data_IF_004610124813
#
_entry.id   IF_004610124813
#
_cell.length_a   1.000
_cell.length_b   1.000
_cell.length_c   1.000
_cell.angle_alpha   90.00
_cell.angle_beta   90.00
_cell.angle_gamma   90.00
#
_symmetry.space_group_name_H-M   'P 1'
#
loop_
_entity.id
_entity.type
_entity.pdbx_description
1 polymer ?
#
# COMPACT_ATOMS: atom_id res chain seq x y z
N UNK A 1 -18.23 -6.83 -5.04
CA UNK A 1 -17.96 -5.28 -5.38
C UNK A 1 -16.63 -4.79 -5.54
N UNK A 2 -16.83 -5.02 -7.68
CA UNK A 2 -15.06 -4.80 -8.35
C UNK A 2 -15.40 -3.57 -8.77
N UNK A 3 -14.27 -2.57 -8.85
CA UNK A 3 -14.15 -1.48 -8.81
C UNK A 3 -12.36 -0.99 -9.41
N UNK A 4 -12.34 0.30 -9.21
CA UNK A 4 -10.94 1.12 -10.01
C UNK A 4 -10.47 1.59 -8.57
N UNK A 5 -9.15 1.62 -8.14
CA UNK A 5 -8.29 2.38 -7.40
C UNK A 5 -7.85 3.29 -8.20
N UNK A 6 -7.60 4.34 -7.64
CA UNK A 6 -6.49 5.32 -8.39
C UNK A 6 -5.09 5.41 -7.58
N UNK A 7 -3.94 4.74 -8.24
CA UNK A 7 -2.92 4.28 -7.44
C UNK A 7 -1.81 5.30 -7.61
N UNK A 8 -1.07 5.85 -6.33
CA UNK A 8 -0.44 7.20 -6.64
C UNK A 8 0.96 6.84 -7.07
N UNK A 9 1.15 5.03 -6.53
CA UNK A 9 2.45 4.45 -7.38
C UNK A 9 2.35 4.30 -8.76
N UNK A 10 1.22 3.53 -8.98
CA UNK A 10 1.34 3.39 -10.48
C UNK A 10 0.87 4.76 -11.67
N UNK A 11 0.48 6.14 -10.67
CA UNK A 11 -0.32 6.99 -11.80
C UNK A 11 -1.39 6.69 -12.51
N UNK A 12 -2.22 5.66 -12.24
CA UNK A 12 -3.17 5.12 -12.72
C UNK A 12 -4.33 4.66 -12.05
N UNK A 13 -5.42 3.57 -13.18
CA UNK A 13 -6.30 3.32 -12.24
C UNK A 13 -6.16 1.57 -12.23
N UNK A 14 -5.85 0.93 -11.07
CA UNK A 14 -5.84 -0.35 -10.64
C UNK A 14 -7.21 -0.68 -10.11
N UNK A 15 -7.66 -2.35 -10.99
CA UNK A 15 -8.91 -2.95 -10.73
C UNK A 15 -8.64 -3.82 -9.06
N UNK A 16 -9.93 -3.61 -8.34
CA UNK A 16 -10.23 -4.86 -7.78
C UNK A 16 -11.40 -5.68 -7.48
N UNK A 17 -11.64 -6.65 -7.09
CA UNK A 17 -13.58 -7.28 -7.20
C UNK A 17 -13.50 -7.26 -6.03
N UNK A 18 -12.83 -7.61 -5.11
CA UNK A 18 -13.56 -7.40 -3.62
C UNK A 18 -12.73 -6.34 -2.77
N UNK A 19 -13.64 -6.47 -1.61
CA UNK A 19 -13.20 -5.15 -0.12
C UNK A 19 -11.40 -5.38 0.27
N UNK A 20 -11.65 -6.94 0.28
CA UNK A 20 -10.16 -7.50 0.20
C UNK A 20 -8.83 -6.94 -0.31
N UNK A 21 -9.24 -7.08 -1.80
CA UNK A 21 -8.12 -6.82 -2.85
C UNK A 21 -8.11 -5.78 -2.62
N UNK A 22 -9.52 -4.47 -2.04
CA UNK A 22 -9.08 -3.12 -2.40
C UNK A 22 -7.95 -2.97 -1.21
N UNK A 23 -8.06 -3.05 0.16
CA UNK A 23 -7.18 -3.63 1.39
C UNK A 23 -6.20 -3.27 0.98
N UNK A 24 -5.93 -4.84 0.44
CA UNK A 24 -4.47 -4.94 -0.24
C UNK A 24 -3.99 -4.34 -1.09
N UNK A 25 -4.53 -3.81 -2.02
CA UNK A 25 -4.21 -2.63 -3.07
C UNK A 25 -3.71 -1.42 -2.61
N UNK A 26 -4.50 -0.92 -1.58
CA UNK A 26 -4.24 0.14 -0.68
C UNK A 26 -3.02 0.03 -0.09
N UNK A 27 -2.90 -1.25 0.76
CA UNK A 27 -1.32 -1.58 1.75
C UNK A 27 -0.25 -1.33 0.64
N UNK A 28 -0.23 -1.98 -0.90
CA UNK A 28 0.94 -2.17 -1.63
C UNK A 28 0.75 -0.30 -2.58
N UNK A 29 -0.22 0.34 -2.32
CA UNK A 29 -0.07 1.97 -2.84
C UNK A 29 0.65 2.49 -1.89
N UNK A 30 0.31 2.47 -0.80
CA UNK A 30 1.38 2.99 0.49
C UNK A 30 2.67 2.28 1.13
N UNK A 31 3.24 1.27 0.45
CA UNK A 31 4.41 0.89 0.51
C UNK A 31 5.32 1.51 -0.28
N UNK A 32 6.59 2.01 0.53
CA UNK A 32 7.65 3.21 -0.09
C UNK A 32 8.07 2.23 -1.17
N UNK A 33 8.40 0.77 -0.98
CA UNK A 33 9.59 0.01 -1.71
C UNK A 33 8.34 -0.51 -3.60
N UNK A 34 7.20 -0.31 -3.56
CA UNK A 34 6.83 -0.59 -4.43
C UNK A 34 7.00 1.04 -5.45
N UNK A 35 6.92 0.01 -6.81
CA UNK A 35 7.47 1.10 -7.60
C UNK A 35 5.71 1.26 -8.54
N UNK A 36 5.22 -0.07 -8.87
CA UNK A 36 4.29 -0.57 -10.22
C UNK A 36 3.20 -1.69 -9.40
N UNK A 37 2.15 -1.52 -9.74
CA UNK A 37 0.75 -2.49 -9.34
C UNK A 37 0.62 -2.64 -10.73
N UNK A 38 -0.16 -4.18 -11.07
CA UNK A 38 -0.81 -4.61 -11.90
C UNK A 38 -1.87 -5.36 -11.10
N UNK A 39 -2.91 -5.38 -11.60
CA UNK A 39 -4.44 -6.26 -11.34
C UNK A 39 -4.28 -7.19 -12.57
N UNK A 40 -4.21 -8.32 -12.33
CA UNK A 40 -4.90 -9.45 -13.02
C UNK A 40 -3.43 -9.76 -14.33
N UNK A 41 -2.40 -9.84 -13.60
CA UNK A 41 -1.20 -9.78 -14.60
C UNK A 41 -1.09 -10.44 -15.30
N UNK A 42 -1.46 -11.91 -15.75
CA UNK A 42 -1.19 -12.75 -16.20
C UNK A 42 -1.90 -14.25 -16.01
N UNK A 43 -2.30 -15.02 -17.04
CA UNK A 43 -2.80 -16.34 -16.59
C UNK A 43 -2.20 -17.65 -16.68
N UNK A 44 -1.86 -18.03 -15.36
CA UNK A 44 -1.05 -19.11 -15.59
C UNK A 44 -2.00 -20.31 -15.93
N UNK A 45 -1.50 -21.32 -17.05
CA UNK A 45 -1.62 -22.69 -17.45
C UNK A 45 -0.63 -23.61 -17.10
N UNK A 46 -0.97 -24.44 -16.37
CA UNK A 46 -0.21 -25.79 -16.21
C UNK A 46 -0.95 -26.81 -15.60
N UNK A 47 -0.32 -28.17 -16.03
CA UNK A 47 -0.30 -29.49 -15.97
C UNK A 47 -0.43 -29.27 -13.85
N UNK A 48 -1.49 -30.50 -13.45
CA UNK A 48 -1.52 -30.61 -12.10
C UNK A 48 -2.20 -31.93 -11.89
N UNK A 49 -1.87 -32.85 -11.28
CA UNK A 49 -2.69 -34.61 -11.24
C UNK A 49 -2.99 -34.57 -12.34
N UNK A 50 -2.44 -34.58 -13.44
CA UNK A 50 -2.73 -35.04 -14.95
C UNK A 50 -3.93 -34.36 -16.10
N UNK A 51 -4.07 -33.31 -15.25
CA UNK A 51 -5.26 -31.77 -15.44
C UNK A 51 -4.47 -30.75 -15.58
N UNK A 52 -4.88 -30.04 -17.02
CA UNK A 52 -4.36 -28.95 -17.20
C UNK A 52 -5.31 -27.59 -15.97
N UNK A 53 -4.76 -27.17 -15.49
CA UNK A 53 -5.56 -25.74 -14.97
C UNK A 53 -5.31 -24.64 -14.76
N UNK A 54 -5.50 -23.64 -14.59
CA UNK A 54 -5.78 -22.39 -15.11
C UNK A 54 -5.83 -21.19 -13.53
N UNK A 55 -5.17 -21.00 -13.53
CA UNK A 55 -4.56 -19.68 -12.52
C UNK A 55 -4.75 -18.19 -12.97
N UNK A 56 -5.01 -16.92 -12.79
CA UNK A 56 -5.54 -15.75 -12.81
C UNK A 56 -4.87 -15.57 -11.00
N UNK A 57 -3.70 -14.73 -10.78
CA UNK A 57 -3.24 -13.94 -9.54
C UNK A 57 -3.73 -12.53 -9.45
N UNK A 58 -4.48 -12.04 -8.22
CA UNK A 58 -4.98 -10.83 -7.99
C UNK A 58 -4.17 -9.79 -8.79
N UNK A 59 -2.95 -9.72 -7.94
CA UNK A 59 -2.05 -8.69 -8.41
C UNK A 59 -0.11 -9.07 -8.65
N UNK A 60 0.18 -7.92 -9.29
CA UNK A 60 1.82 -8.34 -9.38
C UNK A 60 2.31 -6.64 -9.02
N UNK A 61 3.62 -6.58 -8.29
CA UNK A 61 4.22 -5.72 -7.52
C UNK A 61 5.31 -5.63 -7.88
N UNK A 62 6.23 -4.52 -8.11
CA UNK A 62 7.23 -4.46 -8.75
C UNK A 62 7.98 -3.09 -8.25
N UNK A 63 9.18 -3.79 -7.16
CA UNK A 63 10.03 -3.15 -6.33
C UNK A 63 10.93 -2.43 -6.73
N UNK A 64 11.37 -1.15 -5.92
CA UNK A 64 12.63 -0.34 -6.84
C UNK A 64 13.64 -0.92 -7.17
N UNK A 65 13.93 -2.18 -6.25
CA UNK A 65 15.03 -3.16 -6.45
C UNK A 65 14.69 -4.05 -7.59
N UNK A 66 13.93 -3.98 -8.76
CA UNK A 66 13.68 -4.96 -9.65
C UNK A 66 13.02 -6.20 -9.93
N UNK A 67 12.77 -6.51 -7.89
CA UNK A 67 12.08 -7.76 -7.51
C UNK A 67 10.65 -7.50 -8.30
N UNK A 68 10.41 -8.87 -8.35
CA UNK A 68 9.04 -8.83 -8.22
C UNK A 68 8.32 -9.88 -7.46
N UNK A 69 6.81 -9.56 -7.38
CA UNK A 69 6.30 -10.03 -6.25
C UNK A 69 4.85 -10.65 -6.45
N UNK A 70 4.31 -11.38 -6.70
CA UNK A 70 2.86 -11.72 -7.36
C UNK A 70 1.85 -11.93 -5.77
N UNK A 71 0.89 -11.83 -5.72
CA UNK A 71 -0.04 -11.49 -4.68
C UNK A 71 -1.34 -12.13 -5.15
N UNK A 72 -1.61 -12.91 -4.26
CA UNK A 72 -3.44 -13.43 -3.95
C UNK A 72 -3.58 -12.91 -2.63
N UNK A 73 -4.81 -12.94 -2.74
CA UNK A 73 -5.85 -12.27 -2.02
C UNK A 73 -6.55 -13.16 -1.29
N UNK A 74 -7.03 -13.60 -0.18
CA UNK A 74 -7.52 -14.68 0.72
C UNK A 74 -8.28 -14.36 1.51
N UNK A 75 -9.37 -14.72 2.23
CA UNK A 75 -9.62 -14.52 3.29
C UNK A 75 -9.32 -15.50 3.83
N UNK A 76 -8.60 -15.61 5.41
CA UNK A 76 -8.34 -16.13 5.91
C UNK A 76 -8.62 -17.65 6.34
N UNK A 77 -10.19 -17.48 6.58
CA UNK A 77 -10.90 -18.57 6.41
C UNK A 77 -10.89 -19.37 5.48
N UNK A 78 -10.91 -19.13 4.09
CA UNK A 78 -10.36 -19.72 3.12
C UNK A 78 -9.13 -21.10 2.34
N UNK A 79 -8.54 -20.09 3.48
CA UNK A 79 -7.55 -20.86 3.19
C UNK A 79 -7.20 -22.23 4.24
N UNK A 80 -8.05 -22.65 5.36
CA UNK A 80 -8.70 -23.62 5.71
C UNK A 80 -9.14 -25.15 4.93
N UNK A 81 -9.91 -24.52 4.03
CA UNK A 81 -9.75 -25.56 2.78
C UNK A 81 -8.79 -26.35 2.08
N UNK A 82 -8.19 -27.47 2.28
CA UNK A 82 -7.03 -28.31 1.88
C UNK A 82 -6.98 -28.18 -0.12
N UNK A 83 -8.58 -27.97 -0.93
CA UNK A 83 -7.88 -27.71 -2.14
C UNK A 83 -7.53 -26.22 -2.41
N UNK A 84 -8.26 -25.18 -1.68
CA UNK A 84 -7.51 -23.84 -2.16
C UNK A 84 -6.22 -23.52 -1.72
N UNK A 85 -6.00 -24.20 -0.49
CA UNK A 85 -4.65 -24.28 -0.02
C UNK A 85 -3.72 -24.69 -0.73
N UNK A 86 -4.12 -26.09 -1.59
CA UNK A 86 -3.30 -26.91 -2.35
C UNK A 86 -2.99 -25.81 -3.84
N UNK A 87 -4.04 -25.83 -3.92
CA UNK A 87 -4.13 -24.72 -5.25
C UNK A 87 -3.06 -23.90 -5.50
N UNK A 88 -3.50 -22.37 -4.23
CA UNK A 88 -2.54 -21.73 -4.14
C UNK A 88 -1.11 -22.46 -4.01
N UNK A 89 -0.61 -23.44 -3.43
CA UNK A 89 0.59 -23.99 -2.87
C UNK A 89 1.05 -24.20 -4.48
N UNK A 90 0.86 -24.88 -5.45
CA UNK A 90 1.00 -25.42 -6.97
C UNK A 90 0.95 -23.93 -7.77
N UNK A 91 0.19 -22.92 -7.46
CA UNK A 91 0.38 -22.11 -8.42
C UNK A 91 1.98 -21.13 -7.79
N UNK A 92 2.18 -21.03 -6.29
CA UNK A 92 3.06 -20.53 -5.46
C UNK A 92 4.50 -21.19 -6.32
N UNK A 93 4.87 -22.41 -6.37
CA UNK A 93 5.72 -23.35 -6.73
C UNK A 93 5.72 -22.95 -8.07
N UNK A 94 5.13 -22.74 -9.40
CA UNK A 94 5.08 -22.51 -10.67
C UNK A 94 5.92 -21.01 -10.62
N UNK A 95 5.39 -20.21 -9.75
CA UNK A 95 5.67 -18.23 -10.07
C UNK A 95 7.00 -18.18 -9.20
N UNK A 96 7.39 -18.95 -8.29
CA UNK A 96 8.67 -18.76 -7.40
C UNK A 96 9.89 -19.77 -8.36
N UNK A 97 9.58 -20.67 -9.39
CA UNK A 97 10.37 -21.54 -10.27
C UNK A 97 10.63 -20.50 -10.82
N UNK A 98 10.20 -19.51 -11.41
CA UNK A 98 10.25 -18.33 -12.68
C UNK A 98 11.06 -17.17 -12.09
N UNK A 99 11.59 -16.94 -10.53
CA UNK A 99 12.29 -15.60 -10.02
C UNK A 99 11.51 -14.95 -9.48
N UNK A 100 10.39 -15.09 -9.58
CA UNK A 100 9.37 -14.31 -8.87
C UNK A 100 8.88 -14.39 -7.02
N UNK A 101 8.34 -13.60 -6.27
CA UNK A 101 8.05 -13.65 -4.75
C UNK A 101 6.58 -14.13 -5.59
N UNK A 102 5.94 -15.05 -4.33
CA UNK A 102 4.92 -15.25 -4.17
C UNK A 102 4.46 -14.91 -2.77
N UNK A 103 3.24 -14.16 -2.43
CA UNK A 103 2.62 -13.85 -1.30
C UNK A 103 1.08 -14.33 -1.44
N UNK A 104 0.66 -14.29 -0.18
CA UNK A 104 -0.64 -14.56 0.03
C UNK A 104 -1.16 -13.96 1.10
N UNK A 105 -1.91 -12.83 0.97
CA UNK A 105 -2.15 -11.58 1.53
C UNK A 105 -3.91 -12.05 2.15
N UNK A 106 -4.05 -12.22 3.69
CA UNK A 106 -5.12 -12.23 3.82
C UNK A 106 -5.44 -10.56 4.76
N UNK A 107 -6.94 -10.79 5.68
CA UNK A 107 -7.23 -9.13 6.57
C UNK A 107 -6.04 -8.51 6.93
N UNK A 108 -6.16 -7.37 6.65
CA UNK A 108 -5.02 -7.10 7.61
C UNK A 108 -5.26 -6.25 8.53
N UNK A 109 -4.15 -5.81 9.88
CA UNK A 109 -4.87 -5.20 10.97
C UNK A 109 -5.18 -3.99 10.44
N UNK A 110 -6.93 -3.82 11.38
CA UNK A 110 -7.37 -2.92 11.33
C UNK A 110 -6.97 -1.69 11.49
N UNK A 111 -6.51 -1.30 12.59
CA UNK A 111 -5.68 -0.06 13.03
C UNK A 111 -4.65 0.63 11.67
N UNK A 112 -4.21 -0.45 11.29
CA UNK A 112 -3.07 -0.19 9.60
C UNK A 112 -4.00 0.54 8.71
N UNK A 113 -4.66 -0.37 8.71
CA UNK A 113 -5.94 -0.53 7.30
C UNK A 113 -6.34 0.85 7.12
N UNK A 114 -7.21 1.17 8.99
CA UNK A 114 -8.16 2.46 8.89
C UNK A 114 -6.98 4.18 8.56
N UNK A 115 -5.71 3.70 9.76
CA UNK A 115 -4.95 5.13 9.23
C UNK A 115 -4.34 5.18 7.76
N UNK A 116 -4.04 4.43 6.85
CA UNK A 116 -3.54 3.87 5.80
C UNK A 116 -4.85 4.69 5.08
N UNK A 117 -5.92 4.30 5.12
CA UNK A 117 -7.01 4.66 4.01
C UNK A 117 -7.29 5.82 4.45
N UNK A 118 -7.25 6.72 5.63
CA UNK A 118 -7.22 7.73 6.11
C UNK A 118 -5.78 8.69 4.93
N UNK A 119 -4.83 8.31 5.06
CA UNK A 119 -3.64 8.92 4.53
C UNK A 119 -3.95 8.98 2.78
N UNK A 120 -4.52 8.11 2.65
CA UNK A 120 -4.58 7.71 1.16
C UNK A 120 -5.64 8.86 0.61
N UNK A 121 -6.17 9.71 1.46
CA UNK A 121 -7.00 11.02 0.90
C UNK A 121 -5.87 12.16 0.33
N UNK A 122 -4.50 11.77 1.24
CA UNK A 122 -3.46 12.63 1.11
C UNK A 122 -2.69 12.05 -0.20
N UNK A 123 -2.74 11.38 -0.72
CA UNK A 123 -2.07 10.87 -1.55
C UNK A 123 -1.52 11.15 -3.03
N UNK A 124 -2.12 11.94 -3.74
CA UNK A 124 -2.09 12.92 -4.65
C UNK A 124 -1.42 14.23 -4.80
N UNK A 125 -0.02 13.84 -5.51
CA UNK A 125 1.26 14.74 -5.42
C UNK A 125 0.57 16.09 -6.03
N UNK A 126 0.16 15.94 -7.52
CA UNK A 126 -0.38 17.77 -7.83
C UNK A 126 -0.97 18.30 -6.75
N UNK A 127 -1.42 17.78 -5.86
CA UNK A 127 -2.56 18.79 -4.79
C UNK A 127 -1.43 19.23 -3.70
N UNK A 128 -0.26 18.94 -3.75
CA UNK A 128 0.56 19.62 -2.98
C UNK A 128 2.18 19.77 -3.69
N UNK A 129 1.62 21.43 -4.42
CA UNK A 129 3.58 22.03 -5.07
C UNK A 129 4.78 21.60 -4.06
N UNK A 130 5.52 21.00 -4.92
CA UNK A 130 7.01 20.66 -4.21
C UNK A 130 7.55 22.10 -3.11
N UNK A 131 7.22 22.94 -3.67
CA UNK A 131 7.90 24.25 -2.40
C UNK A 131 7.23 24.00 -1.15
N UNK A 132 6.17 23.80 -1.18
CA UNK A 132 5.29 23.76 0.39
C UNK A 132 5.48 22.72 0.80
N UNK A 133 5.81 21.18 -0.02
CA UNK A 133 6.28 20.06 0.75
C UNK A 133 7.91 19.88 1.07
N UNK A 134 8.86 20.48 0.82
CA UNK A 134 10.23 21.24 1.07
C UNK A 134 9.87 22.01 2.17
N UNK A 135 9.25 23.01 2.15
CA UNK A 135 9.34 23.69 3.43
C UNK A 135 8.54 23.18 4.41
N UNK A 136 7.59 22.09 4.10
CA UNK A 136 6.72 21.40 5.35
C UNK A 136 7.76 20.78 5.98
N UNK A 137 8.63 19.95 5.09
CA UNK A 137 9.52 18.76 5.43
C UNK A 137 10.96 19.56 6.24
N UNK A 138 11.20 20.65 5.83
CA UNK A 138 12.51 21.51 6.71
C UNK A 138 11.35 21.92 8.40
N UNK A 139 10.38 22.62 8.32
CA UNK A 139 9.93 22.47 9.13
C UNK A 139 9.98 21.99 10.06
N UNK A 140 8.75 20.53 9.80
CA UNK A 140 8.99 19.42 10.42
C UNK A 140 10.36 18.60 11.22
N UNK A 141 11.23 18.99 10.40
CA UNK A 141 12.78 18.22 11.47
C UNK A 141 12.45 18.73 12.59
N UNK A 142 12.87 17.58 13.54
CA UNK A 142 13.10 17.43 14.66
C UNK A 142 11.68 17.48 16.02
N UNK A 143 10.73 17.73 15.12
CA UNK A 143 9.37 17.00 15.30
C UNK A 143 9.27 15.62 16.04
N UNK A 144 9.03 15.76 17.31
CA UNK A 144 8.60 14.26 18.30
C UNK A 144 7.22 13.88 17.82
N UNK A 145 6.51 14.97 18.20
CA UNK A 145 5.14 14.16 18.19
C UNK A 145 4.43 14.70 16.60
N UNK A 146 2.93 14.43 15.78
CA UNK A 146 2.06 14.70 14.67
C UNK A 146 1.77 15.76 15.04
N UNK A 147 1.51 16.45 16.09
CA UNK A 147 0.93 17.48 17.04
C UNK A 147 2.34 18.41 16.69
N UNK A 148 3.34 18.42 17.18
CA UNK A 148 4.95 19.00 16.81
C UNK A 148 4.96 18.98 15.11
N UNK A 149 4.84 18.69 14.61
CA UNK A 149 4.77 18.38 12.93
C UNK A 149 3.77 19.54 12.77
N UNK A 150 2.67 19.46 12.71
CA UNK A 150 1.48 20.23 12.53
C UNK A 150 1.91 21.48 12.82
N UNK A 151 2.28 21.86 14.22
CA UNK A 151 2.48 23.34 14.16
C UNK A 151 3.72 23.66 13.62
N UNK A 152 4.61 23.49 13.58
CA UNK A 152 5.65 24.01 12.67
C UNK A 152 5.41 23.96 11.39
N UNK A 153 4.66 22.85 10.52
CA UNK A 153 4.38 23.42 9.39
C UNK A 153 3.32 24.44 9.36
N UNK A 154 2.61 24.75 10.23
CA UNK A 154 1.23 25.50 10.04
C UNK A 154 2.05 26.99 10.64
N UNK A 155 3.17 27.20 11.26
CA UNK A 155 4.23 28.30 10.90
C UNK A 155 4.91 29.08 9.41
N UNK A 156 5.18 28.14 9.05
CA UNK A 156 5.58 28.30 7.52
C UNK A 156 4.51 28.28 6.21
N UNK A 157 3.52 27.54 6.84
CA UNK A 157 2.58 27.92 5.39
C UNK A 157 1.38 28.67 6.43
N UNK A 158 0.79 29.58 5.36
CA UNK A 158 -0.04 30.56 5.95
C UNK A 158 -1.50 29.86 5.95
N UNK A 159 -2.43 28.73 5.72
CA UNK A 159 -2.98 27.97 5.82
C UNK A 159 -3.10 26.99 6.98
N UNK A 160 -3.31 26.86 8.15
CA UNK A 160 -3.50 25.97 8.89
C UNK A 160 -4.10 24.77 8.64
N UNK A 161 -5.15 24.35 7.94
CA UNK A 161 -6.09 23.32 7.57
C UNK A 161 -5.18 22.80 6.36
N UNK A 162 -4.02 23.36 5.34
CA UNK A 162 -3.79 23.38 4.61
C UNK A 162 -1.93 22.41 5.08
N UNK A 163 -1.55 23.20 5.81
CA UNK A 163 -0.24 22.75 6.81
C UNK A 163 -1.05 21.07 7.20
N UNK A 164 -1.83 21.33 7.70
CA UNK A 164 -1.99 19.64 8.38
C UNK A 164 -2.30 18.79 6.65
N UNK A 165 -3.03 19.16 6.12
CA UNK A 165 -2.81 18.27 5.01
C UNK A 165 -0.95 17.99 4.09
N UNK A 166 -0.80 18.92 3.98
CA UNK A 166 0.77 18.69 3.89
C UNK A 166 1.29 17.60 4.66
N UNK A 167 1.43 17.88 5.90
CA UNK A 167 2.15 16.75 7.16
C UNK A 167 1.39 15.76 6.32
N UNK A 168 -0.05 15.48 6.40
CA UNK A 168 -0.64 14.29 6.16
C UNK A 168 0.11 13.42 5.07
N UNK A 169 0.47 14.59 4.21
CA UNK A 169 1.06 13.77 2.69
C UNK A 169 2.61 13.43 2.97
N UNK A 170 3.00 14.15 3.80
CA UNK A 170 4.58 14.10 3.99
C UNK A 170 4.53 11.95 4.93
N UNK A 171 3.61 11.78 5.74
CA UNK A 171 3.55 10.71 5.83
C UNK A 171 3.20 9.63 4.93
N UNK A 172 2.48 10.14 3.93
CA UNK A 172 1.69 8.89 3.18
C UNK A 172 3.26 9.02 1.96
N UNK A 173 3.84 10.16 1.67
CA UNK A 173 5.24 9.71 0.74
C UNK A 173 6.50 9.44 1.82
N UNK A 174 6.27 8.91 3.01
CA UNK A 174 6.86 8.59 4.07
C UNK A 174 8.63 9.58 4.81
N UNK A 175 8.21 10.71 4.05
CA UNK A 175 9.20 11.88 4.53
C UNK A 175 8.85 12.10 6.13
N UNK A 176 8.00 11.87 6.94
CA UNK A 176 7.61 12.07 8.02
C UNK A 176 7.34 10.24 8.26
N UNK A 177 7.71 9.34 9.74
CA UNK A 177 7.36 8.19 9.84
C UNK A 177 6.59 8.05 11.28
N UNK A 178 5.47 6.95 11.14
CA UNK A 178 4.75 7.00 12.84
C UNK A 178 4.39 5.44 12.64
N UNK A 179 4.37 4.94 13.68
CA UNK A 179 3.48 3.86 14.27
C UNK A 179 2.13 4.03 13.59
N UNK A 180 1.73 3.26 12.65
CA UNK A 180 0.35 2.94 12.05
C UNK A 180 -0.46 1.86 12.23
N UNK A 181 0.20 1.13 13.54
CA UNK A 181 -0.25 -0.15 14.00
C UNK A 181 -1.35 0.43 14.89
N UNK A 182 -1.09 1.57 15.66
CA UNK A 182 -2.24 2.34 16.56
C UNK A 182 -3.11 3.56 16.50
N UNK A 183 -4.15 4.05 16.67
CA UNK A 183 -4.78 5.24 15.91
C UNK A 183 -4.03 6.15 16.31
N UNK A 184 -3.91 7.18 15.19
CA UNK A 184 -3.31 8.52 14.91
C UNK A 184 -3.93 9.88 15.86
N UNK A 185 -3.14 10.12 16.52
CA UNK A 185 -3.68 11.30 17.22
C UNK A 185 -2.54 12.11 17.35
N UNK A 186 -2.52 13.18 18.30
CA UNK A 186 -1.71 14.43 17.77
C UNK A 186 -0.17 14.29 18.43
N UNK A 187 -0.07 13.37 19.44
CA UNK A 187 0.96 12.54 20.67
C UNK A 187 1.31 11.89 19.88
N UNK A 188 0.79 11.06 18.50
CA UNK A 188 1.63 9.75 18.46
C UNK A 188 3.25 10.30 17.72
N UNK A 189 3.86 10.14 18.16
CA UNK A 189 5.35 10.23 17.97
C UNK A 189 6.21 10.02 16.84
N UNK A 190 6.77 10.83 15.91
CA UNK A 190 7.30 10.90 14.61
C UNK A 190 8.63 10.86 14.52
N UNK A 191 9.12 10.40 13.62
CA UNK A 191 10.20 9.90 13.31
C UNK A 191 10.36 10.82 11.54
N UNK A 192 11.30 12.40 11.62
CA UNK A 192 11.35 13.16 10.81
C UNK A 192 13.02 12.85 10.36
N UNK A 193 13.41 12.96 8.64
CA UNK A 193 14.43 12.73 8.67
C UNK A 193 15.18 13.56 7.61
#
# INVERSE_FOLDING_TARGET
YPGRYWSATTGGFVGYESRLELAALLLEDFDDGVVRIVSQPFELIAGRDGVERSYVPDYMVEYSDQRFTVIEVKPRRRLEDPEIAGALEWAGQIIQSRGWGYRIVTEPDPALLSNVRFLAGYRRTWQFPGRDVDAATASTMGARTLGEAFRSASSTLDDIAYARAVVLHLLWRHLIKCDLTSVLEIDTAVETR
#
